data_IF_140664063602
#
_entry.id   IF_140664063602
#
_cell.length_a   1.000
_cell.length_b   1.000
_cell.length_c   1.000
_cell.angle_alpha   90.00
_cell.angle_beta   90.00
_cell.angle_gamma   90.00
#
_symmetry.space_group_name_H-M   'P 1'
#
loop_
_entity.id
_entity.type
_entity.pdbx_description
1 polymer ?
#
# COMPACT_ATOMS: atom_id res chain seq x y z
N UNK A 1 -23.89 0.44 8.50
CA UNK A 1 -22.70 1.22 9.43
C UNK A 1 -22.46 0.47 10.46
N UNK A 2 -21.15 -0.40 10.16
CA UNK A 2 -20.26 -1.23 10.97
C UNK A 2 -19.62 -0.34 11.92
N UNK A 3 -19.89 -0.03 13.61
CA UNK A 3 -19.65 1.14 14.57
C UNK A 3 -17.91 -0.17 14.62
N UNK A 4 -17.24 -0.29 13.33
CA UNK A 4 -15.66 -0.25 13.50
C UNK A 4 -14.70 0.71 14.09
N UNK A 5 -14.37 0.77 14.90
CA UNK A 5 -13.12 1.76 15.75
C UNK A 5 -12.07 1.32 15.45
N UNK A 6 -10.74 2.44 16.20
CA UNK A 6 -9.43 1.52 16.31
C UNK A 6 -9.19 0.56 16.27
N UNK A 7 -9.87 -0.37 17.65
CA UNK A 7 -9.78 -1.80 18.05
C UNK A 7 -9.10 -3.11 16.82
N UNK A 8 -9.76 -2.52 15.58
CA UNK A 8 -9.27 -3.27 14.64
C UNK A 8 -7.64 -2.93 14.04
N UNK A 9 -7.03 -1.81 14.40
CA UNK A 9 -5.87 -1.80 14.74
C UNK A 9 -4.62 -2.06 15.39
N UNK A 10 -5.57 -3.41 16.45
CA UNK A 10 -4.82 -3.69 17.66
C UNK A 10 -3.85 -5.15 17.31
N UNK A 11 -2.81 -4.83 18.16
CA UNK A 11 -1.55 -6.28 17.96
C UNK A 11 -1.88 -7.15 18.86
N UNK A 12 -1.29 -8.20 18.69
CA UNK A 12 -1.59 -9.83 19.49
C UNK A 12 -0.76 -9.18 20.80
N UNK A 13 -0.26 -8.17 21.20
CA UNK A 13 0.60 -7.65 22.39
C UNK A 13 0.06 -6.83 22.64
N UNK A 14 -1.26 -6.44 22.51
CA UNK A 14 -2.26 -5.04 22.90
C UNK A 14 -1.75 -3.95 22.70
N UNK A 15 -0.34 -3.43 21.74
CA UNK A 15 -0.67 -2.14 21.22
C UNK A 15 -1.19 -2.30 19.64
N UNK A 16 -1.22 -0.71 19.37
CA UNK A 16 -1.67 -0.57 18.04
C UNK A 16 -0.64 -0.30 17.03
N UNK A 17 -1.49 -0.72 15.53
CA UNK A 17 -0.33 -1.06 14.30
C UNK A 17 -1.14 -0.88 13.10
N UNK A 18 -0.98 0.05 11.96
CA UNK A 18 -1.13 0.75 11.26
C UNK A 18 -0.24 0.40 9.79
N UNK A 19 -0.36 -0.61 9.10
CA UNK A 19 0.32 -0.92 7.41
C UNK A 19 -0.56 0.32 6.49
N UNK A 20 0.64 1.14 5.74
CA UNK A 20 0.11 2.22 5.13
C UNK A 20 0.59 1.23 3.83
N UNK A 21 0.07 0.79 2.77
CA UNK A 21 0.37 0.30 1.53
C UNK A 21 -0.42 0.32 0.44
N UNK A 22 -0.15 0.60 -1.01
CA UNK A 22 -1.01 0.79 -1.99
C UNK A 22 -1.39 -0.69 -2.52
N UNK A 23 -2.37 -0.82 -2.50
CA UNK A 23 -2.87 -2.22 -3.23
C UNK A 23 -4.29 -2.24 -3.78
N UNK A 24 -4.32 -2.64 -5.16
CA UNK A 24 -5.74 -2.68 -6.11
C UNK A 24 -7.08 -2.68 -5.71
N UNK A 25 -7.45 -1.50 -5.56
CA UNK A 25 -9.00 -1.28 -5.37
C UNK A 25 -9.11 -1.83 -4.00
N UNK A 26 -7.98 -1.10 -2.73
CA UNK A 26 -8.10 -1.42 -1.46
C UNK A 26 -8.02 0.01 -0.41
N UNK A 27 -8.46 0.11 0.21
CA UNK A 27 -8.75 1.40 1.54
C UNK A 27 -7.11 1.94 1.60
N UNK A 28 -6.16 1.16 1.11
CA UNK A 28 -4.63 1.79 1.28
C UNK A 28 -4.25 1.13 2.70
N UNK A 29 -4.90 1.26 3.39
CA UNK A 29 -4.78 0.74 4.79
C UNK A 29 -4.99 -0.75 6.02
N UNK A 30 -4.30 -1.01 6.33
CA UNK A 30 -4.11 -2.42 7.06
C UNK A 30 -4.25 -2.82 8.37
N UNK A 31 -4.56 -3.61 8.73
CA UNK A 31 -3.97 -4.15 9.87
C UNK A 31 -2.86 -4.82 10.67
N UNK A 32 -2.14 -4.86 11.55
CA UNK A 32 -1.23 -5.42 11.63
C UNK A 32 -1.08 -7.33 11.50
N UNK A 33 -2.25 -7.54 11.09
CA UNK A 33 -2.73 -9.00 10.61
C UNK A 33 -2.80 -8.89 9.43
N UNK A 34 -2.59 -7.49 8.50
CA UNK A 34 -2.45 -8.18 6.89
C UNK A 34 -4.13 -8.02 6.33
N UNK A 35 -5.28 -7.27 7.45
CA UNK A 35 -6.18 -7.34 6.98
C UNK A 35 -6.89 -5.96 6.58
N UNK A 36 -7.42 -5.56 5.56
CA UNK A 36 -8.17 -4.19 4.98
C UNK A 36 -8.99 -3.75 6.01
N UNK A 37 -8.56 -2.74 6.43
CA UNK A 37 -9.14 -1.59 6.76
C UNK A 37 -9.54 -0.23 6.48
N UNK A 38 -10.71 0.22 6.64
CA UNK A 38 -11.22 1.59 6.43
C UNK A 38 -10.56 2.91 6.65
N UNK A 39 -10.00 3.58 5.84
CA UNK A 39 -9.14 4.80 6.17
C UNK A 39 -9.91 5.78 7.01
N UNK A 40 -11.43 5.82 7.45
CA UNK A 40 -12.12 6.32 8.05
C UNK A 40 -12.02 5.89 9.79
N UNK A 41 -11.69 4.60 9.51
CA UNK A 41 -11.38 3.51 11.26
C UNK A 41 -10.04 4.26 11.97
N UNK A 42 -8.93 4.86 11.06
CA UNK A 42 -8.10 5.30 11.59
C UNK A 42 -8.45 6.58 12.78
N UNK A 43 -7.96 7.20 13.84
CA UNK A 43 -7.97 8.22 14.80
C UNK A 43 -7.24 9.25 14.52
N UNK A 44 -6.99 9.82 12.81
CA UNK A 44 -6.77 10.93 12.41
C UNK A 44 -7.59 11.96 11.90
N UNK A 45 -6.91 13.50 11.21
CA UNK A 45 -7.63 14.25 11.34
C UNK A 45 -8.44 14.13 9.60
N UNK A 46 -9.31 14.15 9.78
CA UNK A 46 -10.08 13.90 8.36
C UNK A 46 -8.90 14.73 6.96
N UNK A 47 -8.61 15.87 7.46
CA UNK A 47 -7.27 16.57 5.59
C UNK A 47 -6.10 14.89 5.52
N UNK A 48 -5.78 14.03 6.61
CA UNK A 48 -4.78 13.24 6.70
C UNK A 48 -5.65 12.42 6.34
N UNK A 49 -6.57 11.82 6.10
CA UNK A 49 -7.43 10.97 6.10
C UNK A 49 -7.89 11.24 4.39
N UNK A 50 -8.47 12.54 3.95
CA UNK A 50 -8.29 12.40 2.84
C UNK A 50 -7.32 12.41 1.50
N UNK A 51 -6.03 12.90 2.12
CA UNK A 51 -4.83 13.11 1.47
C UNK A 51 -4.12 11.46 1.29
N UNK A 52 -4.59 10.27 2.32
CA UNK A 52 -4.93 9.31 2.00
C UNK A 52 -5.76 8.35 1.31
N UNK A 53 -6.69 8.43 0.98
CA UNK A 53 -7.44 8.60 -0.33
C UNK A 53 -7.14 8.57 -1.32
N UNK A 54 -6.84 10.33 -1.65
CA UNK A 54 -6.10 10.79 -3.04
C UNK A 54 -5.15 10.15 -3.01
N UNK A 55 -4.07 9.43 -2.10
CA UNK A 55 -2.79 8.73 -2.58
C UNK A 55 -3.56 7.47 -3.16
N UNK A 56 -4.48 7.15 -2.83
CA UNK A 56 -4.74 5.73 -3.25
C UNK A 56 -5.55 5.77 -4.72
N UNK A 57 -6.00 6.37 -5.10
CA UNK A 57 -7.00 6.87 -6.60
C UNK A 57 -5.83 6.91 -7.17
N UNK A 58 -5.10 7.56 -6.63
CA UNK A 58 -3.12 7.72 -7.54
C UNK A 58 -2.94 6.45 -7.76
N UNK A 59 -2.36 5.75 -6.45
CA UNK A 59 -2.15 4.31 -7.18
C UNK A 59 -2.34 3.55 -7.96
N UNK A 60 -3.70 3.24 -7.82
CA UNK A 60 -5.47 2.71 -8.71
C UNK A 60 -5.01 3.02 -10.24
N UNK A 61 -4.84 4.37 -10.22
CA UNK A 61 -4.76 5.49 -11.82
C UNK A 61 -3.44 4.85 -12.25
N UNK A 62 -2.40 4.86 -11.58
CA UNK A 62 -0.73 4.33 -12.53
C UNK A 62 -0.87 2.66 -12.34
N UNK A 63 -1.37 2.16 -11.75
CA UNK A 63 -1.91 0.61 -11.89
C UNK A 63 -2.77 0.33 -13.14
N UNK A 64 -3.77 0.28 -12.97
CA UNK A 64 -4.46 0.08 -13.93
C UNK A 64 -4.30 1.16 -15.64
N UNK A 65 -3.50 1.96 -15.82
CA UNK A 65 -2.74 2.44 -16.83
C UNK A 65 -1.55 1.88 -17.23
N UNK A 66 -0.82 1.10 -16.23
CA UNK A 66 0.07 0.18 -16.83
C UNK A 66 -0.12 -1.52 -17.04
N UNK A 67 -1.52 -1.65 -16.79
CA UNK A 67 -2.15 -2.59 -17.19
C UNK A 67 -2.98 -2.71 -18.85
N UNK A 68 -2.96 -1.66 -18.65
CA UNK A 68 -3.53 -1.63 -20.17
C UNK A 68 -2.49 -0.40 -21.54
N UNK A 69 -1.55 -0.77 -20.86
CA UNK A 69 -0.28 0.05 -21.83
C UNK A 69 -0.43 0.92 -22.00
N UNK A 70 -1.11 2.02 -21.15
CA UNK A 70 -1.07 3.37 -21.84
C UNK A 70 -0.09 4.37 -21.65
N UNK A 71 0.77 3.51 -20.66
CA UNK A 71 2.15 4.21 -20.43
C UNK A 71 3.56 3.47 -20.38
N UNK A 72 4.72 4.07 -20.81
CA UNK A 72 5.82 3.34 -21.45
C UNK A 72 6.55 3.18 -19.80
N UNK A 73 7.03 1.75 -19.51
CA UNK A 73 8.05 1.25 -18.60
C UNK A 73 8.76 2.27 -17.50
N UNK A 74 9.32 3.34 -18.54
CA UNK A 74 10.30 4.23 -18.37
C UNK A 74 9.39 5.68 -17.11
N UNK A 75 8.32 5.50 -17.71
CA UNK A 75 7.09 6.72 -17.13
C UNK A 75 6.83 5.85 -15.72
N UNK A 76 6.25 5.14 -15.58
CA UNK A 76 6.06 3.84 -15.22
C UNK A 76 6.87 4.04 -13.82
N UNK A 77 7.74 4.14 -13.71
CA UNK A 77 8.81 3.84 -13.16
C UNK A 77 9.12 5.02 -12.21
N UNK A 78 8.84 6.05 -12.85
CA UNK A 78 8.55 7.64 -12.59
C UNK A 78 7.78 7.67 -11.36
N UNK A 79 6.56 7.39 -12.29
CA UNK A 79 5.11 7.40 -11.26
C UNK A 79 5.13 6.61 -9.87
N UNK A 80 5.70 5.48 -9.80
CA UNK A 80 5.69 4.57 -8.65
C UNK A 80 6.85 4.82 -7.59
N UNK A 81 8.26 6.06 -7.83
CA UNK A 81 8.76 6.79 -7.32
C UNK A 81 8.00 7.95 -6.63
N UNK A 82 7.29 9.00 -7.41
CA UNK A 82 6.57 9.46 -6.65
C UNK A 82 5.44 9.24 -5.89
N UNK A 83 4.75 8.19 -6.09
CA UNK A 83 3.66 7.37 -5.32
C UNK A 83 4.61 6.78 -3.99
N UNK A 84 5.88 6.69 -3.59
CA UNK A 84 6.91 6.06 -2.77
C UNK A 84 7.19 7.50 -2.02
N UNK A 85 7.56 8.37 -2.82
CA UNK A 85 7.65 9.81 -1.78
C UNK A 85 6.44 9.80 -0.91
N UNK A 86 5.59 10.25 -1.54
CA UNK A 86 3.88 10.85 -1.00
C UNK A 86 3.17 9.83 0.03
N UNK A 87 3.20 8.22 -0.46
CA UNK A 87 3.11 7.62 0.47
C UNK A 87 3.75 7.47 1.52
N UNK A 88 5.35 7.81 1.66
CA UNK A 88 6.26 7.65 2.68
C UNK A 88 5.79 8.97 3.76
N UNK A 89 5.68 10.46 3.32
CA UNK A 89 5.36 11.88 3.82
C UNK A 89 3.87 11.77 4.37
N UNK A 90 2.97 10.69 4.22
CA UNK A 90 1.87 10.16 4.48
C UNK A 90 1.88 9.46 5.85
N UNK A 91 2.63 8.28 5.45
CA UNK A 91 3.01 7.52 6.81
C UNK A 91 3.84 8.06 7.93
N UNK A 92 4.46 8.78 7.80
CA UNK A 92 5.33 10.02 8.67
C UNK A 92 4.31 11.10 9.29
N UNK A 93 3.59 11.65 8.64
CA UNK A 93 2.09 12.35 9.31
C UNK A 93 1.33 11.69 9.71
N UNK A 94 0.72 10.41 10.03
CA UNK A 94 0.46 9.04 10.59
C UNK A 94 1.21 9.03 11.74
N UNK A 95 2.18 8.59 11.58
CA UNK A 95 3.06 8.16 12.93
C UNK A 95 3.14 9.64 14.01
N UNK A 96 3.00 10.95 13.19
CA UNK A 96 2.76 12.19 14.11
C UNK A 96 1.69 12.39 14.63
N UNK A 97 0.53 12.30 14.29
CA UNK A 97 -0.35 12.35 14.68
C UNK A 97 -0.75 11.14 15.79
N UNK A 98 0.03 9.71 15.44
CA UNK A 98 -0.45 8.50 16.43
C UNK A 98 0.89 8.23 17.11
N UNK A 99 1.77 8.80 17.63
CA UNK A 99 2.88 8.66 18.31
C UNK A 99 3.32 7.53 18.70
N UNK A 100 1.82 6.91 19.50
CA UNK A 100 2.32 5.74 20.25
C UNK A 100 2.06 4.26 19.44
N UNK A 101 1.57 4.54 18.42
CA UNK A 101 1.06 3.46 17.55
C UNK A 101 2.59 3.52 16.03
N UNK A 102 2.61 2.09 15.84
CA UNK A 102 3.72 1.20 15.37
C UNK A 102 3.10 1.69 13.56
N UNK A 103 3.59 2.43 13.00
CA UNK A 103 3.53 2.65 11.63
C UNK A 103 4.15 2.21 10.42
N UNK A 104 3.76 0.75 9.64
CA UNK A 104 4.92 0.11 8.81
C UNK A 104 4.10 0.95 7.61
N UNK A 105 5.04 1.22 6.74
CA UNK A 105 4.72 1.55 5.45
C UNK A 105 5.59 0.98 4.49
N UNK A 106 5.11 0.03 3.14
CA UNK A 106 5.54 -0.67 2.11
C UNK A 106 5.10 0.73 1.10
N UNK A 107 6.75 0.18 0.49
CA UNK A 107 7.24 1.39 -0.63
C UNK A 107 6.55 0.18 -1.63
N UNK A 108 5.61 1.40 -2.76
CA UNK A 108 5.18 0.74 -3.51
C UNK A 108 6.60 0.42 -5.04
N UNK A 109 7.53 0.93 -4.93
CA UNK A 109 8.10 0.83 -5.75
C UNK A 109 9.34 0.08 -5.98
N UNK A 110 9.79 -0.69 -4.43
CA UNK A 110 10.25 -1.68 -4.20
C UNK A 110 9.62 -2.86 -3.93
N UNK A 111 7.85 -2.77 -4.02
CA UNK A 111 6.92 -4.24 -4.15
C UNK A 111 7.20 -4.76 -5.35
N UNK A 112 7.37 -3.71 -6.46
CA UNK A 112 7.16 -3.77 -7.88
C UNK A 112 8.44 -4.68 -8.24
N UNK A 113 9.47 -4.19 -7.31
CA UNK A 113 11.08 -5.20 -7.90
C UNK A 113 10.55 -6.31 -7.30
N UNK A 114 10.34 -6.13 -6.09
CA UNK A 114 9.82 -7.88 -5.70
C UNK A 114 9.00 -8.66 -6.35
N UNK A 115 8.27 -8.11 -6.54
CA UNK A 115 7.12 -8.77 -7.38
C UNK A 115 7.43 -8.84 -8.91
N UNK A 116 7.90 -8.10 -9.82
CA UNK A 116 8.83 -8.44 -10.88
C UNK A 116 9.58 -9.76 -10.58
N UNK A 117 10.50 -9.61 -9.93
CA UNK A 117 11.34 -10.81 -9.45
C UNK A 117 11.11 -12.08 -9.02
N UNK A 118 10.20 -12.11 -8.48
CA UNK A 118 8.70 -12.84 -8.04
C UNK A 118 8.39 -13.62 -9.63
N UNK A 119 7.64 -12.58 -10.38
CA UNK A 119 7.18 -13.07 -11.44
C UNK A 119 8.18 -13.96 -12.42
N UNK A 120 9.26 -13.42 -12.83
CA UNK A 120 10.61 -13.69 -13.50
C UNK A 120 10.78 -14.99 -12.95
N UNK A 121 11.14 -15.19 -11.38
CA UNK A 121 11.57 -16.59 -11.43
C UNK A 121 10.30 -17.68 -11.65
N UNK A 122 9.04 -17.30 -11.34
CA UNK A 122 7.84 -18.32 -11.74
C UNK A 122 7.90 -18.28 -13.21
N UNK A 123 7.96 -17.55 -14.25
CA UNK A 123 8.38 -18.01 -15.38
C UNK A 123 9.79 -18.53 -15.53
N UNK A 124 10.98 -18.70 -15.32
CA UNK A 124 12.16 -19.26 -15.25
C UNK A 124 11.58 -21.00 -15.03
N UNK A 125 11.03 -20.79 -13.76
CA UNK A 125 10.33 -22.43 -13.33
C UNK A 125 9.63 -23.05 -13.84
N UNK A 126 8.12 -22.04 -15.30
CA UNK A 126 7.12 -22.87 -15.68
C UNK A 126 8.18 -23.29 -17.27
N UNK A 127 9.06 -22.74 -17.48
CA UNK A 127 9.75 -22.74 -18.84
C UNK A 127 10.85 -24.05 -19.00
N UNK A 128 10.87 -24.37 -17.36
CA UNK A 128 11.39 -25.60 -17.37
C UNK A 128 11.14 -26.68 -17.09
N UNK A 129 9.62 -26.57 -16.71
CA UNK A 129 8.74 -27.57 -16.50
C UNK A 129 8.05 -28.00 -17.90
N UNK A 130 8.46 -27.12 -18.76
CA UNK A 130 7.55 -27.08 -20.14
C UNK A 130 8.62 -28.24 -21.09
N UNK A 131 10.19 -28.23 -20.27
CA UNK A 131 11.09 -29.10 -21.59
C UNK A 131 11.51 -29.94 -20.94
N UNK A 132 11.01 -31.58 -20.76
CA UNK A 132 10.94 -32.79 -20.39
C UNK A 132 10.02 -33.46 -21.70
#
# INVERSE_FOLDING_TARGET
MNDVGPEHFRTTAGGFCVRVMGAYGSEGVWTAEGQEALVEDLPIDRALADRLADWQEAFDSVDDQIDDGDIPAEIAATAWAALAEEGLLIARSIKRALPEWTVLYVDPALALEEGAEAAAAEIDASEVARGV
#
